data_IF_703311443435
#
_entry.id   IF_703311443435
#
_cell.length_a   1.000
_cell.length_b   1.000
_cell.length_c   1.000
_cell.angle_alpha   90.00
_cell.angle_beta   90.00
_cell.angle_gamma   90.00
#
_symmetry.space_group_name_H-M   'P 1'
#
loop_
_entity.id
_entity.type
_entity.pdbx_description
1 polymer ?
#
# COMPACT_ATOMS: atom_id res chain seq x y z
N UNK A 1 -1.15 -9.17 25.40
CA UNK A 1 -1.71 -8.95 23.57
C UNK A 1 -0.33 -8.42 23.20
N UNK A 2 -0.27 -9.84 21.97
CA UNK A 2 0.87 -8.65 21.12
C UNK A 2 0.40 -7.45 20.63
N UNK A 3 0.99 -6.59 20.32
CA UNK A 3 0.63 -5.64 18.76
C UNK A 3 2.10 -5.94 17.81
N UNK A 4 1.18 -6.08 16.72
CA UNK A 4 2.07 -5.91 15.53
C UNK A 4 1.49 -4.48 14.86
N UNK A 5 2.93 -3.97 14.07
CA UNK A 5 3.10 -2.89 13.32
C UNK A 5 3.06 -3.09 11.79
N UNK A 6 2.03 -2.90 10.95
CA UNK A 6 2.03 -3.27 9.40
C UNK A 6 2.32 -2.18 8.75
N UNK A 7 3.55 -2.09 7.74
CA UNK A 7 3.65 -0.96 6.77
C UNK A 7 3.23 -1.38 5.23
N UNK A 8 2.48 -0.76 4.58
CA UNK A 8 2.05 -1.34 3.45
C UNK A 8 1.82 -0.62 1.99
N UNK A 9 2.56 -1.15 0.73
CA UNK A 9 2.65 0.06 0.06
C UNK A 9 2.51 -1.08 -1.42
N UNK A 10 2.17 -0.62 -2.69
CA UNK A 10 1.77 -1.32 -3.89
C UNK A 10 2.60 -0.05 -4.74
N UNK A 11 3.08 -0.67 -5.88
CA UNK A 11 3.09 -0.12 -7.13
C UNK A 11 2.82 -1.24 -8.27
N UNK A 12 2.45 -0.17 -9.48
CA UNK A 12 2.12 -0.65 -11.06
C UNK A 12 2.97 0.19 -11.93
N UNK A 13 4.14 0.31 -12.83
CA UNK A 13 4.16 0.57 -14.37
C UNK A 13 3.41 0.46 -15.52
N UNK A 14 1.68 1.18 -14.79
CA UNK A 14 1.03 1.06 -15.88
C UNK A 14 -0.73 1.29 -15.01
N UNK A 15 -1.52 0.87 -15.91
CA UNK A 15 -2.79 0.48 -14.88
C UNK A 15 -3.98 -0.08 -15.69
N UNK A 16 -3.89 -0.86 -16.49
CA UNK A 16 -3.01 -2.44 -15.65
C UNK A 16 -1.34 -2.27 -16.36
N UNK A 17 -0.50 -2.94 -15.99
CA UNK A 17 0.39 -3.20 -15.98
C UNK A 17 1.44 -4.01 -15.47
N UNK A 18 2.86 -4.43 -15.13
CA UNK A 18 3.59 -5.20 -14.61
C UNK A 18 3.53 -4.25 -12.71
N UNK A 19 3.11 -5.09 -11.57
CA UNK A 19 3.32 -4.15 -10.43
C UNK A 19 3.90 -5.22 -8.72
N UNK A 20 4.38 -4.52 -8.23
CA UNK A 20 4.68 -5.38 -7.61
C UNK A 20 3.91 -4.47 -5.86
N UNK A 21 4.40 -5.24 -4.80
CA UNK A 21 3.93 -4.79 -3.55
C UNK A 21 4.74 -5.69 -2.10
N UNK A 22 4.98 -4.38 -1.43
CA UNK A 22 5.64 -4.72 -0.31
C UNK A 22 4.47 -4.39 1.33
N UNK A 23 5.28 -5.41 2.15
CA UNK A 23 4.66 -5.30 3.65
C UNK A 23 5.86 -5.80 4.07
N UNK A 24 5.89 -4.78 5.56
CA UNK A 24 6.75 -4.93 6.37
C UNK A 24 6.13 -4.95 7.77
N UNK A 25 6.01 -6.41 8.68
CA UNK A 25 5.29 -6.47 9.74
C UNK A 25 6.67 -6.50 10.48
N UNK A 26 6.12 -5.77 12.04
CA UNK A 26 7.06 -5.18 13.17
C UNK A 26 6.40 -5.83 14.19
N UNK A 27 7.22 -6.86 15.20
CA UNK A 27 5.95 -7.57 16.37
C UNK A 27 7.24 -6.38 17.72
N UNK A 28 6.25 -5.55 18.16
CA UNK A 28 6.29 -4.77 19.33
C UNK A 28 7.18 -5.83 20.23
N UNK A 29 6.41 -6.74 21.35
CA UNK A 29 6.69 -7.83 21.82
C UNK A 29 7.75 -8.64 21.61
N UNK A 30 7.77 -9.43 20.63
CA UNK A 30 8.42 -9.93 19.67
C UNK A 30 9.94 -9.59 19.83
N UNK A 31 9.85 -8.56 19.16
CA UNK A 31 11.10 -7.51 18.92
C UNK A 31 11.82 -8.39 17.62
N UNK A 32 10.70 -8.56 16.15
CA UNK A 32 11.04 -9.42 15.03
C UNK A 32 10.45 -8.31 14.12
N UNK A 33 11.11 -8.54 13.04
CA UNK A 33 11.11 -8.21 11.88
C UNK A 33 10.51 -8.70 10.40
N UNK A 34 9.71 -8.55 9.60
CA UNK A 34 9.29 -9.59 8.54
C UNK A 34 9.46 -8.74 7.51
N UNK A 35 10.13 -8.74 6.26
CA UNK A 35 9.25 -8.56 4.70
C UNK A 35 9.09 -9.37 3.94
N UNK A 36 7.34 -9.35 3.19
CA UNK A 36 6.98 -9.64 2.28
C UNK A 36 6.69 -8.94 1.30
N UNK A 37 7.20 -9.39 0.17
CA UNK A 37 6.64 -8.74 -1.57
C UNK A 37 6.28 -9.76 -2.45
N UNK A 38 5.23 -9.27 -3.71
CA UNK A 38 5.67 -10.02 -4.85
C UNK A 38 5.14 -9.62 -5.79
N UNK A 39 5.37 -9.67 -7.26
CA UNK A 39 5.11 -9.33 -8.35
C UNK A 39 3.94 -9.85 -9.13
N UNK A 40 3.11 -8.97 -9.98
CA UNK A 40 2.19 -9.22 -10.97
C UNK A 40 2.45 -8.98 -12.14
N UNK A 41 2.65 -9.38 -13.38
CA UNK A 41 2.90 -8.75 -14.68
C UNK A 41 1.28 -7.77 -15.29
N UNK A 42 0.31 -8.23 -14.54
CA UNK A 42 -0.78 -7.34 -15.57
C UNK A 42 -1.54 -7.12 -13.93
N UNK A 43 -1.51 -5.65 -13.71
CA UNK A 43 -1.98 -5.55 -12.61
C UNK A 43 -2.74 -3.70 -12.68
N UNK A 44 -2.74 -3.19 -11.53
CA UNK A 44 -3.46 -2.31 -10.85
C UNK A 44 -2.65 -1.92 -9.65
N UNK A 45 -2.36 -0.41 -9.52
CA UNK A 45 -2.21 0.37 -8.84
C UNK A 45 -2.72 -0.20 -6.97
N UNK A 46 -4.20 0.13 -6.84
CA UNK A 46 -5.11 -0.40 -6.05
C UNK A 46 -5.30 -1.85 -6.16
N UNK A 47 -4.96 -2.50 -7.13
CA UNK A 47 -4.31 -4.17 -6.59
C UNK A 47 -3.57 -4.80 -5.70
N UNK A 48 -2.48 -3.98 -6.11
CA UNK A 48 -1.08 -4.25 -5.19
C UNK A 48 -1.09 -3.70 -4.00
N UNK A 49 -1.92 -2.74 -3.52
CA UNK A 49 -1.85 -2.06 -2.43
C UNK A 49 -2.85 -2.69 -1.40
N UNK A 50 -4.03 -3.71 -2.20
CA UNK A 50 -5.01 -4.34 -1.29
C UNK A 50 -4.10 -6.00 -1.19
N UNK A 51 -3.03 -6.48 -2.40
CA UNK A 51 -2.41 -7.07 -2.09
C UNK A 51 -1.63 -7.36 -0.95
N UNK A 52 -0.85 -6.04 -0.73
CA UNK A 52 0.35 -5.67 0.39
C UNK A 52 -0.38 -5.91 1.89
N UNK A 53 -1.41 -4.73 1.78
CA UNK A 53 -2.13 -5.72 2.87
C UNK A 53 -3.27 -7.08 3.68
N UNK A 54 -3.68 -7.53 2.24
CA UNK A 54 -4.05 -8.78 2.68
C UNK A 54 -2.43 -10.17 2.93
N UNK A 55 -1.50 -9.88 2.21
CA UNK A 55 -0.58 -10.71 2.43
C UNK A 55 -0.12 -10.07 3.77
N UNK A 56 0.05 -9.19 4.82
CA UNK A 56 0.57 -8.88 5.87
C UNK A 56 -0.25 -9.29 6.55
N UNK A 57 -1.69 -9.28 6.79
CA UNK A 57 -2.46 -9.73 7.64
C UNK A 57 -2.85 -11.12 7.62
N UNK A 58 -2.32 -11.84 6.17
CA UNK A 58 -1.99 -13.63 6.41
C UNK A 58 -0.96 -13.96 6.72
N UNK A 59 0.23 -13.00 6.83
CA UNK A 59 1.43 -13.37 7.78
C UNK A 59 1.15 -13.55 8.71
N UNK A 60 0.49 -12.14 9.56
CA UNK A 60 0.16 -12.38 10.94
C UNK A 60 -0.41 -13.46 11.53
N UNK A 61 -1.15 -13.76 10.91
CA UNK A 61 -1.76 -15.21 11.36
C UNK A 61 -1.38 -16.38 11.90
N UNK A 62 -0.30 -16.48 10.29
CA UNK A 62 1.21 -17.51 10.99
C UNK A 62 1.72 -17.45 11.82
N UNK A 63 2.27 -16.10 12.00
CA UNK A 63 3.56 -16.11 12.71
C UNK A 63 3.01 -15.80 14.31
N UNK A 64 1.73 -15.25 14.95
CA UNK A 64 1.34 -14.90 15.99
C UNK A 64 0.22 -16.08 16.11
N UNK A 65 0.42 -16.60 17.43
CA UNK A 65 -0.09 -18.00 17.91
C UNK A 65 -1.55 -17.17 19.23
N UNK A 66 -1.54 -16.49 19.60
CA UNK A 66 -2.08 -15.51 20.74
C UNK A 66 -2.82 -14.32 20.09
N UNK A 67 -4.08 -13.54 20.88
CA UNK A 67 -4.65 -12.48 20.67
C UNK A 67 -3.60 -11.08 20.68
N UNK A 68 -3.28 -10.46 19.37
CA UNK A 68 -3.47 -9.40 18.70
C UNK A 68 -3.52 -8.56 18.62
N UNK A 69 -3.26 -7.40 18.16
CA UNK A 69 -3.79 -5.97 17.63
C UNK A 69 -2.85 -5.38 16.54
N UNK A 70 -3.45 -4.88 15.27
CA UNK A 70 -2.35 -4.36 14.53
C UNK A 70 -3.00 -2.77 13.98
N UNK A 71 -1.92 -2.28 14.04
CA UNK A 71 -1.75 -1.11 13.33
C UNK A 71 -1.27 -0.83 11.84
N UNK A 72 -1.96 -0.55 11.14
CA UNK A 72 -1.84 -0.65 9.11
C UNK A 72 -1.39 1.11 9.23
N UNK A 73 0.19 0.96 9.17
CA UNK A 73 0.15 1.91 8.15
C UNK A 73 0.39 2.05 6.37
N UNK A 74 -0.85 2.54 5.96
CA UNK A 74 -0.63 2.74 3.89
C UNK A 74 -0.52 4.28 3.49
N UNK A 75 -0.07 4.98 2.48
CA UNK A 75 -1.02 5.84 1.86
C UNK A 75 -1.83 5.72 0.95
N UNK A 76 -2.38 4.31 0.71
CA UNK A 76 -3.18 4.48 0.24
C UNK A 76 -5.16 4.71 0.67
N UNK A 77 -5.90 5.89 0.52
CA UNK A 77 -6.63 6.30 0.68
C UNK A 77 -7.96 5.57 0.08
N UNK A 78 -7.27 5.09 -0.59
CA UNK A 78 -8.60 3.64 -1.35
C UNK A 78 -9.02 2.73 -0.18
N UNK A 79 -7.87 2.19 0.35
CA UNK A 79 -7.71 0.67 1.28
C UNK A 79 -8.74 1.51 2.09
N UNK A 80 -7.50 2.47 2.80
CA UNK A 80 -8.10 2.73 4.15
C UNK A 80 -10.18 2.97 4.38
N UNK A 81 -10.68 3.70 3.22
CA UNK A 81 -11.83 4.30 2.78
C UNK A 81 -12.90 2.74 2.97
N UNK A 82 -12.14 1.90 1.95
CA UNK A 82 -13.26 0.41 1.70
C UNK A 82 -13.03 -0.03 2.31
N UNK A 83 -11.99 -0.65 3.26
CA UNK A 83 -12.16 -1.28 4.60
C UNK A 83 -13.28 -0.90 6.04
N UNK A 84 -12.67 0.60 6.21
CA UNK A 84 -13.43 0.74 6.93
C UNK A 84 -14.98 1.24 7.05
N UNK A 85 -15.17 1.64 5.30
CA UNK A 85 -16.35 2.44 4.82
C UNK A 85 -17.27 1.02 3.93
N UNK A 86 -16.54 1.40 2.67
CA UNK A 86 -17.29 0.62 1.82
C UNK A 86 -17.93 -0.85 1.83
N UNK A 87 -16.81 -1.38 1.86
CA UNK A 87 -17.07 -3.06 2.51
C UNK A 87 -18.76 -3.35 3.12
N UNK A 88 -19.03 -2.89 4.53
CA UNK A 88 -20.28 -2.71 5.37
C UNK A 88 -21.32 -2.51 4.42
N UNK A 89 -21.63 -1.87 3.10
CA UNK A 89 -22.30 -1.66 2.31
C UNK A 89 -22.58 -2.69 0.75
N UNK A 90 -20.92 -2.96 0.24
CA UNK A 90 -20.87 -3.95 -0.87
C UNK A 90 -21.83 -5.26 -0.35
N UNK A 91 -21.02 -5.80 0.68
CA UNK A 91 -21.49 -7.03 1.42
C UNK A 91 -23.24 -6.80 1.61
N UNK A 92 -23.79 -5.96 1.88
CA UNK A 92 -25.37 -6.00 2.36
C UNK A 92 -25.97 -5.77 0.86
N UNK A 93 -25.03 -5.09 -0.04
CA UNK A 93 -25.64 -5.08 -1.53
C UNK A 93 -25.25 -5.98 -2.91
N UNK A 94 -24.73 -7.54 -2.33
CA UNK A 94 -24.30 -8.35 -2.70
C UNK A 94 -23.35 -8.17 -3.86
N UNK A 95 -22.30 -7.35 -3.32
CA UNK A 95 -20.93 -6.68 -4.10
C UNK A 95 -21.59 -5.90 -5.09
N UNK A 96 -22.48 -5.06 -5.65
CA UNK A 96 -22.63 -4.15 -6.76
C UNK A 96 -22.66 -2.84 -6.01
N UNK A 97 -22.32 -2.07 -6.93
CA UNK A 97 -22.00 -0.81 -6.50
C UNK A 97 -24.10 0.05 -6.30
N UNK A 98 -23.83 1.15 -6.29
CA UNK A 98 -25.03 1.81 -6.37
C UNK A 98 -25.71 1.61 -7.76
N UNK A 99 -24.95 1.70 -9.17
CA UNK A 99 -25.27 1.44 -10.47
C UNK A 99 -25.49 -0.29 -10.72
N UNK A 100 -25.81 -0.93 -9.92
CA UNK A 100 -26.02 -2.20 -9.84
C UNK A 100 -24.69 -3.17 -10.84
N UNK A 101 -23.54 -2.42 -11.05
CA UNK A 101 -22.44 -2.85 -11.33
C UNK A 101 -21.12 -3.56 -10.13
N UNK A 102 -20.41 -4.65 -10.64
CA UNK A 102 -19.52 -5.25 -10.25
C UNK A 102 -19.02 -4.17 -9.14
N UNK A 103 -18.67 -4.58 -7.97
CA UNK A 103 -17.28 -4.08 -7.10
C UNK A 103 -15.88 -4.09 -7.93
N UNK A 104 -15.08 -3.13 -8.35
CA UNK A 104 -13.93 -3.20 -8.24
C UNK A 104 -12.88 -4.43 -7.78
N UNK A 105 -12.26 -5.20 -7.93
CA UNK A 105 -11.17 -5.50 -7.36
C UNK A 105 -12.02 -6.38 -6.09
N UNK A 106 -13.42 -6.69 -6.59
CA UNK A 106 -14.13 -7.42 -5.40
C UNK A 106 -13.33 -8.62 -5.04
N UNK A 107 -12.88 -9.85 -5.69
CA UNK A 107 -11.67 -10.84 -5.39
C UNK A 107 -10.80 -10.27 -4.04
N UNK A 108 -10.13 -9.41 -4.05
CA UNK A 108 -9.49 -9.46 -3.11
C UNK A 108 -10.13 -8.26 -1.92
N UNK A 109 -11.15 -7.48 -1.87
CA UNK A 109 -12.01 -6.97 -1.21
C UNK A 109 -12.38 -8.46 0.20
N UNK A 110 -13.08 -9.71 -0.62
CA UNK A 110 -13.50 -10.28 -0.09
C UNK A 110 -12.47 -11.30 0.56
N UNK A 111 -11.38 -11.31 0.19
CA UNK A 111 -10.28 -11.83 0.87
C UNK A 111 -9.83 -11.16 2.35
N UNK A 112 -9.80 -9.59 1.57
CA UNK A 112 -9.67 -8.44 2.77
C UNK A 112 -10.97 -9.01 4.27
N UNK A 113 -11.80 -8.69 3.43
CA UNK A 113 -13.21 -8.83 4.73
C UNK A 113 -12.97 -10.33 5.91
N UNK A 114 -12.17 -11.09 4.88
CA UNK A 114 -12.21 -12.47 5.98
C UNK A 114 -11.14 -12.22 6.88
N UNK A 115 -9.82 -11.66 6.43
CA UNK A 115 -8.64 -11.17 7.46
C UNK A 115 -9.12 -10.18 8.63
N UNK A 116 -9.83 -8.93 8.11
CA UNK A 116 -10.05 -8.02 9.06
C UNK A 116 -11.47 -8.53 10.00
N UNK A 117 -12.20 -9.36 9.37
CA UNK A 117 -13.20 -9.73 10.52
C UNK A 117 -13.02 -10.07 12.34
N UNK A 118 -13.42 -9.23 13.25
CA UNK A 118 -13.26 -10.29 14.65
C UNK A 118 -12.03 -9.60 14.97
N UNK A 119 -11.44 -8.25 14.03
CA UNK A 119 -10.07 -8.17 14.71
C UNK A 119 -9.77 -6.67 15.06
N UNK A 120 -9.14 -6.40 16.06
CA UNK A 120 -8.97 -5.08 16.42
C UNK A 120 -7.43 -4.59 15.50
N UNK A 121 -8.20 -3.49 14.47
CA UNK A 121 -6.95 -3.20 13.21
C UNK A 121 -7.39 -1.79 13.55
N UNK A 122 -6.09 -0.85 13.54
CA UNK A 122 -6.23 0.37 13.50
C UNK A 122 -5.93 0.63 12.39
N UNK A 123 -6.07 1.96 11.20
CA UNK A 123 -6.12 2.51 10.09
C UNK A 123 -5.46 3.20 10.37
N UNK A 124 -3.89 3.67 10.01
CA UNK A 124 -3.30 4.99 9.84
C UNK A 124 -2.77 5.05 8.19
N UNK A 125 -3.32 6.31 8.13
CA UNK A 125 -3.17 7.03 6.90
C UNK A 125 -1.45 7.58 6.84
N UNK A 126 -0.44 7.25 5.96
CA UNK A 126 0.90 8.26 5.93
C UNK A 126 0.24 8.96 4.59
N UNK A 127 1.69 9.60 4.74
CA UNK A 127 1.85 10.77 3.40
C UNK A 127 2.61 9.58 2.93
N UNK A 128 2.45 9.57 1.56
CA UNK A 128 3.35 8.62 0.18
C UNK A 128 4.72 9.38 0.48
N UNK A 129 6.07 9.08 -0.04
CA UNK A 129 7.29 9.54 0.07
C UNK A 129 7.46 10.87 1.13
N UNK A 130 7.02 11.12 2.44
CA UNK A 130 7.32 11.39 3.06
C UNK A 130 8.60 11.55 3.98
N UNK A 131 9.56 10.35 3.47
CA UNK A 131 10.51 10.06 4.13
C UNK A 131 10.02 9.07 5.73
N UNK A 132 8.89 8.84 5.62
CA UNK A 132 8.34 7.83 6.41
C UNK A 132 9.28 6.39 6.63
N UNK A 133 10.48 5.77 7.56
CA UNK A 133 11.19 4.49 7.03
C UNK A 133 10.02 3.73 6.11
N UNK A 134 8.99 3.13 7.85
CA UNK A 134 8.63 2.14 6.81
C UNK A 134 8.03 1.88 5.63
N UNK A 135 7.23 3.53 5.29
CA UNK A 135 6.50 3.33 4.20
C UNK A 135 7.44 3.52 2.89
N UNK A 136 8.26 4.13 2.88
CA UNK A 136 9.86 4.22 2.11
C UNK A 136 10.83 2.79 1.66
N UNK A 137 10.16 2.09 2.79
CA UNK A 137 10.97 0.81 2.54
C UNK A 137 9.60 0.00 1.35
N UNK A 138 8.61 -0.02 1.87
CA UNK A 138 7.48 -1.01 1.38
C UNK A 138 7.51 -0.70 -0.45
N UNK A 139 7.64 1.09 -0.16
CA UNK A 139 7.39 1.24 -1.77
C UNK A 139 8.91 0.73 -2.32
N UNK A 140 10.29 0.81 -1.96
CA UNK A 140 11.47 0.60 -2.70
C UNK A 140 10.86 -1.34 -2.45
N UNK A 141 10.53 -1.80 -2.11
CA UNK A 141 10.00 -3.46 -2.32
C UNK A 141 8.97 -3.13 -3.83
N UNK A 142 8.09 -2.57 -3.35
CA UNK A 142 6.93 -2.57 -4.30
C UNK A 142 7.33 -2.57 -5.81
N UNK A 143 8.36 -1.46 -5.80
CA UNK A 143 8.92 -0.75 -7.09
C UNK A 143 9.72 -1.81 -7.56
N UNK A 144 10.94 -2.23 -6.99
CA UNK A 144 11.89 -3.10 -7.58
C UNK A 144 11.77 -4.20 -7.81
N UNK A 145 10.04 -4.72 -7.05
CA UNK A 145 9.23 -6.15 -7.68
C UNK A 145 8.43 -5.68 -9.31
N UNK A 146 7.66 -4.84 -9.09
CA UNK A 146 7.65 -3.99 -10.50
C UNK A 146 8.63 -4.48 -11.45
N UNK A 147 9.31 -3.32 -11.66
CA UNK A 147 10.52 -3.51 -12.50
C UNK A 147 11.43 -4.83 -12.50
N UNK A 148 10.88 -6.44 -12.05
CA UNK A 148 12.00 -7.43 -11.89
C UNK A 148 13.39 -7.27 -11.61
N UNK A 149 13.40 -6.11 -10.34
CA UNK A 149 15.37 -5.77 -9.92
C UNK A 149 14.93 -6.65 -9.01
N UNK A 150 16.30 -7.25 -8.53
CA UNK A 150 16.27 -7.99 -7.08
C UNK A 150 16.20 -7.14 -5.77
N UNK A 151 15.26 -8.25 -4.79
CA UNK A 151 15.30 -7.18 -3.65
C UNK A 151 15.24 -8.39 -2.43
N UNK A 152 16.36 -8.08 -1.69
CA UNK A 152 16.43 -8.80 -0.62
C UNK A 152 15.26 -8.47 0.64
N UNK A 153 14.29 -9.80 0.62
CA UNK A 153 13.48 -9.47 1.89
C UNK A 153 14.21 -10.04 3.70
N UNK A 154 13.98 -9.27 4.36
CA UNK A 154 14.72 -9.85 5.71
C UNK A 154 13.59 -10.22 6.69
N UNK A 155 14.49 -11.01 7.34
CA UNK A 155 13.44 -12.27 8.92
C UNK A 155 14.00 -11.81 9.52
N UNK A 156 13.89 -11.60 10.57
CA UNK A 156 15.19 -11.57 11.60
C UNK A 156 14.48 -10.47 13.05
N UNK A 157 15.44 -10.04 13.80
CA UNK A 157 15.76 -9.68 14.91
C UNK A 157 14.90 -7.72 15.11
N UNK A 158 14.65 -7.03 15.36
CA UNK A 158 14.29 -5.65 15.27
C UNK A 158 15.43 -4.91 15.50
N UNK A 159 16.26 -4.78 16.36
CA UNK A 159 17.64 -4.70 16.63
C UNK A 159 18.41 -4.78 15.14
N UNK A 160 18.46 -5.67 14.75
CA UNK A 160 19.14 -5.82 13.74
C UNK A 160 18.91 -5.68 12.38
N UNK A 161 17.72 -5.17 12.27
CA UNK A 161 17.28 -4.22 11.44
C UNK A 161 17.43 -3.20 10.30
N UNK A 162 18.71 -3.73 9.05
CA UNK A 162 18.72 -2.26 8.60
C UNK A 162 17.98 -0.96 8.28
N UNK A 163 16.89 -1.05 8.35
CA UNK A 163 16.00 0.08 8.15
C UNK A 163 15.75 0.79 9.90
N UNK A 164 16.74 1.85 9.49
CA UNK A 164 16.57 2.63 11.21
C UNK A 164 15.09 3.16 11.59
N UNK A 165 14.91 3.50 12.70
CA UNK A 165 13.67 4.38 13.01
C UNK A 165 12.62 3.91 12.39
N UNK A 166 12.43 2.38 11.93
CA UNK A 166 11.21 1.69 11.73
C UNK A 166 9.74 2.35 11.57
N UNK A 167 9.64 2.33 13.17
CA UNK A 167 8.67 2.95 13.76
C UNK A 167 7.98 4.36 13.96
N UNK A 168 8.95 5.13 13.64
CA UNK A 168 8.47 6.92 13.10
C UNK A 168 8.05 6.71 12.18
N UNK A 169 6.80 7.37 12.62
CA UNK A 169 5.50 7.79 11.37
C UNK A 169 5.45 9.40 11.76
N UNK A 170 6.43 10.16 12.02
CA UNK A 170 6.45 11.72 12.31
C UNK A 170 6.99 12.29 10.74
N UNK A 171 6.16 13.32 10.33
CA UNK A 171 7.04 13.95 8.77
C UNK A 171 6.46 15.08 8.88
N UNK A 172 7.56 16.02 8.38
CA UNK A 172 7.52 17.75 8.24
C UNK A 172 6.44 17.72 7.20
N UNK A 173 5.35 18.24 7.37
CA UNK A 173 4.23 19.04 6.59
C UNK A 173 4.95 20.00 5.49
N UNK A 174 6.01 20.81 6.24
CA UNK A 174 6.55 21.49 4.68
C UNK A 174 7.02 20.79 3.50
N UNK A 175 8.12 19.45 4.11
CA UNK A 175 8.21 19.02 2.82
C UNK A 175 8.00 18.57 2.27
N UNK A 176 6.28 18.07 2.32
CA UNK A 176 4.88 17.81 1.30
C UNK A 176 4.53 18.83 0.66
N UNK A 177 4.75 20.16 1.08
CA UNK A 177 3.85 21.27 0.29
C UNK A 177 5.14 21.21 -0.99
N UNK A 178 6.57 21.32 -0.68
CA UNK A 178 7.88 21.42 -1.11
C UNK A 178 7.76 20.55 -2.84
N UNK A 179 7.46 19.08 -2.24
CA UNK A 179 7.47 18.05 -3.62
C UNK A 179 5.87 18.59 -4.56
N UNK A 180 5.33 19.08 -3.94
CA UNK A 180 3.95 19.01 -4.54
C UNK A 180 3.99 20.61 -5.86
N UNK A 181 5.11 21.82 -4.92
CA UNK A 181 5.39 22.68 -5.59
C UNK A 181 6.10 22.53 -6.51
N UNK A 182 6.68 21.41 -7.02
CA UNK A 182 7.63 21.12 -8.15
C UNK A 182 6.55 20.90 -9.06
N UNK A 183 6.29 22.06 -10.30
CA UNK A 183 5.38 22.33 -11.30
C UNK A 183 6.16 21.40 -12.26
N UNK A 184 5.47 20.28 -12.86
CA UNK A 184 5.48 19.75 -14.25
C UNK A 184 6.37 21.53 -15.17
N UNK A 185 7.25 21.09 -16.12
CA UNK A 185 7.74 21.79 -16.72
C UNK A 185 6.80 21.71 -18.23
N UNK A 186 6.70 20.48 -18.20
CA UNK A 186 5.54 20.65 -19.57
C UNK A 186 4.58 19.59 -18.87
N UNK A 187 3.37 19.61 -20.17
CA UNK A 187 2.28 18.87 -20.40
C UNK A 187 2.38 18.00 -22.06
N UNK A 188 2.52 16.77 -22.20
CA UNK A 188 2.35 16.62 -23.32
C UNK A 188 1.42 15.82 -23.90
N UNK A 189 0.55 16.50 -25.02
CA UNK A 189 -0.69 15.85 -25.63
C UNK A 189 -0.38 15.50 -27.83
N UNK A 190 -1.49 14.06 -27.42
CA UNK A 190 -1.16 13.72 -28.60
C UNK A 190 -2.53 13.85 -29.45
N UNK A 191 -2.35 14.28 -30.78
CA UNK A 191 -3.85 14.55 -31.02
C UNK A 191 -3.32 14.27 -32.83
N UNK A 192 -4.36 12.62 -33.09
CA UNK A 192 -4.22 12.77 -34.88
C UNK A 192 -2.24 12.28 -34.93
N UNK A 193 -1.20 11.73 -34.02
CA UNK A 193 0.20 11.32 -34.47
C UNK A 193 0.82 12.55 -34.61
N UNK A 194 0.15 13.56 -34.13
CA UNK A 194 0.92 14.75 -33.56
C UNK A 194 0.89 14.91 -31.99
N UNK A 195 2.58 14.94 -31.80
CA UNK A 195 2.81 15.23 -30.30
C UNK A 195 2.97 16.84 -29.98
N UNK A 196 2.51 17.50 -29.28
CA UNK A 196 2.76 18.88 -28.72
C UNK A 196 3.05 18.74 -27.25
N UNK A 197 4.25 19.61 -26.78
CA UNK A 197 4.43 19.73 -25.81
C UNK A 197 3.99 21.30 -25.12
N UNK A 198 3.42 21.38 -24.22
CA UNK A 198 2.17 22.43 -23.62
C UNK A 198 3.09 22.62 -22.24
N UNK A 199 2.96 24.18 -21.63
CA UNK A 199 3.52 24.23 -20.19
C UNK A 199 2.38 25.01 -19.43
N UNK A 200 1.26 24.85 -20.01
CA UNK A 200 0.29 25.00 -19.00
C UNK A 200 -0.72 23.80 -19.29
N UNK A 201 -1.40 22.97 -18.26
CA UNK A 201 -2.41 21.81 -18.56
C UNK A 201 -3.39 22.66 -19.44
N UNK A 202 -3.86 23.97 -19.13
CA UNK A 202 -5.36 24.17 -19.89
C UNK A 202 -5.08 24.29 -21.53
N UNK A 203 -3.82 24.18 -22.01
CA UNK A 203 -3.53 23.76 -23.37
C UNK A 203 -3.24 22.98 -24.04
N UNK A 204 -3.07 21.70 -23.21
CA UNK A 204 -3.11 20.24 -23.81
C UNK A 204 -4.70 20.04 -24.47
#
# INVERSE_FOLDING_TARGET
MEHIVIFTDGASRGNPGAGGYGSVLVSLVGKQVWEFGDREDNTTNNRMELSAIIRGLAEVEKIVSKDFEVTIYTDSKYVIKGATAWVFGWQKNDWKTKNKTDVLNKDLWERLVVLIQNKKINWEHVPGHAGIPGNERVDEIGTKLADKEPVELYQGSLENYFVKDILNTEFDESDLKKKKSGKAYSYVSEVGGVVKTHTEWGSC
#
